data_IF_191300151083
#
_entry.id   IF_191300151083
#
_cell.length_a   1.000
_cell.length_b   1.000
_cell.length_c   1.000
_cell.angle_alpha   90.00
_cell.angle_beta   90.00
_cell.angle_gamma   90.00
#
_symmetry.space_group_name_H-M   'P 1'
#
loop_
_entity.id
_entity.type
_entity.pdbx_description
1 polymer ?
#
# COMPACT_ATOMS: atom_id res chain seq x y z
N UNK A 1 11.88 19.85 -3.69
CA UNK A 1 11.13 19.57 -2.39
C UNK A 1 11.46 18.39 -1.53
N UNK A 2 11.80 18.68 -0.38
CA UNK A 2 12.15 17.02 0.80
C UNK A 2 10.84 16.74 1.22
N UNK A 3 10.59 15.52 1.07
CA UNK A 3 9.47 14.70 1.40
C UNK A 3 9.76 14.00 2.63
N UNK A 4 9.11 14.07 3.93
CA UNK A 4 9.14 13.69 5.25
C UNK A 4 9.05 11.58 4.92
N UNK A 5 8.01 11.23 4.45
CA UNK A 5 8.11 10.13 4.47
C UNK A 5 7.94 9.48 3.19
N UNK A 6 8.13 8.39 2.64
CA UNK A 6 8.45 7.63 1.34
C UNK A 6 6.96 6.41 1.35
N UNK A 7 6.30 6.65 0.54
CA UNK A 7 4.99 5.41 0.56
C UNK A 7 4.68 4.38 -0.44
N UNK A 8 4.56 3.55 -0.31
CA UNK A 8 4.29 2.54 -1.41
C UNK A 8 2.74 2.16 -1.84
N UNK A 9 2.24 2.38 -3.16
CA UNK A 9 1.27 2.94 -3.11
C UNK A 9 0.96 1.71 -4.49
N UNK A 10 -0.16 0.36 -4.23
CA UNK A 10 -0.25 -0.28 -4.90
C UNK A 10 -1.55 -0.54 -5.20
N UNK A 11 -1.73 -0.54 -6.67
CA UNK A 11 -3.87 -0.58 -6.40
C UNK A 11 -3.42 -0.58 -8.63
N UNK A 12 -4.27 -1.06 -8.90
CA UNK A 12 -4.74 -1.52 -10.13
C UNK A 12 -5.22 -0.62 -11.47
N UNK A 13 -6.44 0.46 -10.42
CA UNK A 13 -7.09 1.27 -11.07
C UNK A 13 -6.51 2.67 -11.29
N UNK A 14 -6.19 2.87 -12.90
CA UNK A 14 -5.21 3.98 -12.60
C UNK A 14 -6.08 5.41 -12.37
N UNK A 15 -7.26 5.61 -12.63
CA UNK A 15 -7.77 7.12 -11.96
C UNK A 15 -7.81 6.86 -10.74
N UNK A 16 -7.78 5.60 -9.75
CA UNK A 16 -7.73 5.69 -8.21
C UNK A 16 -6.43 6.00 -7.84
N UNK A 17 -5.12 5.42 -8.43
CA UNK A 17 -4.05 5.64 -8.33
C UNK A 17 -3.26 6.49 -8.14
N UNK A 18 -3.87 7.80 -9.71
CA UNK A 18 -3.12 8.94 -9.88
C UNK A 18 -3.71 10.02 -9.34
N UNK A 19 -5.19 10.02 -8.51
CA UNK A 19 -5.59 10.34 -7.97
C UNK A 19 -4.87 10.53 -6.49
N UNK A 20 -4.76 9.52 -5.56
CA UNK A 20 -4.38 9.44 -4.34
C UNK A 20 -2.87 9.44 -4.53
N UNK A 21 -2.45 9.50 -5.37
CA UNK A 21 -0.65 10.08 -5.78
C UNK A 21 -0.89 11.16 -5.82
N UNK A 22 -1.45 12.24 -6.59
CA UNK A 22 -1.59 13.94 -6.21
C UNK A 22 -2.08 14.12 -5.14
N UNK A 23 -3.13 13.84 -4.79
CA UNK A 23 -3.49 13.94 -3.50
C UNK A 23 -2.48 13.83 -2.30
N UNK A 24 -1.62 12.86 -2.08
CA UNK A 24 -0.80 12.20 -1.22
C UNK A 24 0.89 13.73 -1.22
N UNK A 25 0.87 13.22 -2.70
CA UNK A 25 1.92 14.00 -2.93
C UNK A 25 1.80 16.12 -2.84
N UNK A 26 0.94 16.13 -2.85
CA UNK A 26 0.26 17.54 -1.78
C UNK A 26 0.24 17.56 -0.71
N UNK A 27 0.58 16.73 0.26
CA UNK A 27 0.70 16.95 1.46
C UNK A 27 1.77 16.35 2.11
N UNK A 28 2.73 16.36 1.13
CA UNK A 28 4.14 16.08 1.56
C UNK A 28 5.33 14.75 1.42
N UNK A 29 4.08 14.00 1.01
CA UNK A 29 4.59 12.37 0.58
C UNK A 29 5.07 12.08 -0.61
N UNK A 30 6.36 11.52 -0.56
CA UNK A 30 7.03 10.71 -1.20
C UNK A 30 6.37 9.33 -1.96
N UNK A 31 5.09 9.34 -2.90
CA UNK A 31 4.31 8.19 -3.73
C UNK A 31 4.99 7.78 -4.57
N UNK A 32 5.62 6.20 -4.60
CA UNK A 32 5.99 5.58 -5.32
C UNK A 32 4.79 4.42 -5.78
N UNK A 33 4.22 4.67 -6.84
CA UNK A 33 3.38 3.86 -7.10
C UNK A 33 3.71 2.18 -7.96
N UNK A 34 2.94 0.90 -8.31
CA UNK A 34 2.54 0.48 -8.92
C UNK A 34 1.07 -0.47 -8.98
N UNK A 35 0.81 -0.98 -9.92
CA UNK A 35 -0.22 -1.71 -10.15
C UNK A 35 -0.80 -2.97 -10.40
N UNK A 36 0.90 -3.64 -10.30
CA UNK A 36 0.04 -5.39 -9.48
C UNK A 36 1.32 -5.70 -8.63
N UNK A 37 1.43 -6.88 -8.49
CA UNK A 37 2.28 -7.73 -7.62
C UNK A 37 3.98 -7.43 -7.55
N UNK A 38 3.97 -8.04 -8.88
CA UNK A 38 5.55 -8.33 -9.66
C UNK A 38 6.03 -6.51 -9.49
N UNK A 39 5.16 -6.10 -9.57
CA UNK A 39 5.94 -4.46 -9.59
C UNK A 39 6.10 -3.67 -8.50
N UNK A 40 4.92 -4.29 -7.91
CA UNK A 40 4.92 -4.05 -6.23
C UNK A 40 6.08 -3.96 -5.40
N UNK A 41 6.49 -5.46 -5.41
CA UNK A 41 7.39 -6.29 -4.63
C UNK A 41 9.15 -6.03 -5.21
N UNK A 42 8.80 -5.49 -6.83
CA UNK A 42 10.35 -5.32 -7.27
C UNK A 42 10.55 -3.96 -6.96
N UNK A 43 9.64 -2.72 -6.50
CA UNK A 43 9.58 -1.74 -6.52
C UNK A 43 9.82 -1.48 -4.78
N UNK A 44 9.16 -2.47 -3.87
CA UNK A 44 9.51 -2.30 -2.44
C UNK A 44 10.94 -3.05 -2.23
N UNK A 45 11.41 -3.92 -3.23
CA UNK A 45 13.09 -4.32 -2.75
C UNK A 45 14.06 -3.86 -3.20
N UNK A 46 13.72 -3.13 -4.58
CA UNK A 46 14.47 -1.98 -4.93
C UNK A 46 14.92 -0.70 -3.75
N UNK A 47 13.84 -0.18 -3.13
CA UNK A 47 14.24 1.20 -2.17
C UNK A 47 14.74 0.21 -0.74
N UNK A 48 14.44 -0.67 -0.12
CA UNK A 48 14.79 -1.69 0.55
C UNK A 48 16.30 -1.46 0.58
N UNK A 49 17.14 -1.74 -0.75
CA UNK A 49 18.55 -1.74 -1.09
C UNK A 49 19.13 -0.42 -1.52
N UNK A 50 18.58 0.56 -1.01
CA UNK A 50 18.54 1.81 -0.97
C UNK A 50 18.60 2.62 0.25
N UNK A 51 19.30 3.81 0.17
CA UNK A 51 18.94 4.90 1.58
C UNK A 51 18.31 5.53 2.15
N UNK A 52 16.73 5.15 0.96
CA UNK A 52 15.49 5.80 1.23
C UNK A 52 14.27 4.25 0.98
N UNK A 53 14.46 4.02 1.90
CA UNK A 53 13.34 2.73 2.24
C UNK A 53 11.79 3.38 2.25
N UNK A 54 10.87 2.42 1.92
CA UNK A 54 9.34 2.89 2.55
C UNK A 54 9.33 3.10 3.79
N UNK A 55 8.48 3.94 4.17
CA UNK A 55 7.70 4.11 5.34
C UNK A 55 6.80 3.51 5.90
N UNK A 56 5.48 3.55 4.87
CA UNK A 56 4.18 2.75 4.56
C UNK A 56 4.56 2.35 3.33
N UNK A 57 3.10 1.34 3.36
CA UNK A 57 2.59 0.39 2.11
C UNK A 57 1.13 0.95 2.27
N UNK A 58 1.02 1.25 0.71
CA UNK A 58 -1.54 1.12 0.88
C UNK A 58 -1.43 0.52 -0.28
N UNK A 59 -1.72 -0.66 0.43
CA UNK A 59 -1.95 -2.00 -0.72
C UNK A 59 -3.58 -2.42 -0.80
N UNK A 60 -3.82 -2.54 -2.24
CA UNK A 60 -5.12 -2.81 -2.67
C UNK A 60 -5.23 -4.73 -2.94
N UNK A 61 -6.26 -5.18 -2.03
CA UNK A 61 -5.88 -6.35 -2.03
C UNK A 61 -6.22 -7.15 -3.76
N UNK A 62 -7.13 -6.70 -4.45
CA UNK A 62 -7.36 -6.78 -5.69
C UNK A 62 -7.28 -6.42 -6.62
N UNK A 63 -5.64 -6.78 -6.62
CA UNK A 63 -4.49 -6.54 -8.33
C UNK A 63 -4.01 -7.61 -8.73
N UNK A 64 -3.70 -6.92 -9.74
CA UNK A 64 -2.95 -8.99 -10.79
C UNK A 64 -1.88 -9.68 -9.92
N UNK A 65 -1.34 -10.88 -10.10
CA UNK A 65 -0.58 -11.35 -9.06
C UNK A 65 0.70 -11.73 -9.80
N UNK A 66 1.44 -12.16 -9.05
CA UNK A 66 2.40 -12.54 -9.62
C UNK A 66 3.18 -13.38 -11.13
N UNK A 67 1.92 -13.88 -11.75
CA UNK A 67 1.78 -14.28 -12.76
C UNK A 67 1.30 -13.32 -14.01
N UNK A 68 0.95 -12.11 -13.57
CA UNK A 68 0.74 -10.90 -14.90
C UNK A 68 -1.29 -11.32 -15.20
N UNK A 69 -1.30 -12.17 -14.38
CA UNK A 69 -2.83 -12.74 -14.35
C UNK A 69 -3.68 -12.16 -13.29
N UNK A 70 -5.25 -11.91 -13.23
CA UNK A 70 -6.03 -11.78 -12.45
C UNK A 70 -5.61 -13.09 -11.39
N UNK A 71 -5.62 -13.17 -10.05
CA UNK A 71 -5.15 -14.45 -9.31
C UNK A 71 -5.98 -14.00 -7.53
N UNK A 72 -6.85 -14.46 -7.32
CA UNK A 72 -7.61 -14.68 -5.79
C UNK A 72 -6.27 -14.55 -5.17
N UNK A 73 -6.39 -13.66 -4.09
CA UNK A 73 -5.43 -13.87 -2.80
C UNK A 73 -3.68 -13.05 -3.16
N UNK A 74 -3.98 -12.38 -4.93
CA UNK A 74 -2.72 -12.37 -4.95
C UNK A 74 -2.21 -10.93 -4.00
N UNK A 75 -3.00 -9.79 -3.10
CA UNK A 75 -2.59 -9.17 -2.92
C UNK A 75 -2.26 -9.47 -1.49
N UNK A 76 -3.13 -10.10 -0.88
CA UNK A 76 -2.65 -11.45 0.49
C UNK A 76 -1.12 -11.76 0.15
N UNK A 77 -1.19 -12.51 -0.57
CA UNK A 77 0.18 -12.76 -0.78
C UNK A 77 1.34 -11.85 -0.76
N UNK A 78 1.06 -10.79 -1.41
CA UNK A 78 2.44 -9.56 -1.73
C UNK A 78 2.31 -9.05 -0.10
N UNK A 79 1.45 -8.48 0.33
CA UNK A 79 1.40 -8.47 2.28
C UNK A 79 2.26 -9.20 2.86
N UNK A 80 2.11 -10.86 2.64
CA UNK A 80 3.19 -12.16 3.43
C UNK A 80 4.75 -11.06 3.01
N UNK A 81 4.72 -11.21 1.66
CA UNK A 81 6.20 -11.05 1.42
C UNK A 81 6.87 -9.84 1.70
N UNK A 82 5.66 -8.86 1.74
CA UNK A 82 6.43 -7.06 2.65
C UNK A 82 6.42 -7.15 4.04
N UNK A 83 5.60 -8.20 4.57
CA UNK A 83 5.67 -8.27 6.06
C UNK A 83 6.84 -9.19 6.40
N UNK A 84 7.18 -10.09 5.46
CA UNK A 84 8.21 -11.47 5.65
C UNK A 84 9.96 -10.51 5.56
N UNK A 85 10.16 -9.48 4.68
CA UNK A 85 10.90 -8.91 4.44
C UNK A 85 11.11 -7.58 5.05
N UNK A 86 10.21 -7.46 5.75
CA UNK A 86 10.31 -6.05 6.50
C UNK A 86 9.17 -6.00 7.66
N UNK A 87 9.07 -6.34 8.56
CA UNK A 87 8.41 -6.70 9.49
C UNK A 87 7.87 -5.85 10.24
N UNK A 88 8.46 -4.59 10.13
CA UNK A 88 7.80 -3.02 10.81
C UNK A 88 6.95 -2.50 9.93
N UNK A 89 7.12 -2.37 8.82
CA UNK A 89 6.78 -1.88 7.75
C UNK A 89 5.16 -1.45 7.91
N UNK A 90 4.59 -0.72 8.34
CA UNK A 90 2.63 -0.73 8.69
C UNK A 90 2.59 -0.81 7.29
N UNK A 91 1.56 -1.54 7.07
CA UNK A 91 0.84 -2.04 5.52
C UNK A 91 -0.69 -1.75 5.98
N UNK A 92 -1.48 -0.78 5.15
CA UNK A 92 -2.89 0.04 5.56
C UNK A 92 -3.84 -0.59 3.98
N UNK A 93 -4.16 -1.44 4.09
CA UNK A 93 -4.88 -2.37 3.06
C UNK A 93 -5.79 -1.07 2.34
N UNK A 94 -6.22 -1.16 1.67
CA UNK A 94 -7.31 -0.59 0.78
C UNK A 94 -8.68 -1.52 0.40
N UNK A 95 -9.82 -1.24 0.60
CA UNK A 95 -10.61 -1.89 0.13
C UNK A 95 -11.81 -1.49 -0.25
N UNK A 96 -12.72 -2.32 -0.95
CA UNK A 96 -13.93 -2.10 -1.32
C UNK A 96 -14.97 -1.98 -0.27
N UNK A 97 -16.26 -1.27 -0.19
CA UNK A 97 -16.77 -1.41 0.86
C UNK A 97 -17.29 -2.63 1.26
N UNK A 98 -17.60 -3.38 0.43
CA UNK A 98 -18.06 -4.78 0.33
C UNK A 98 -17.06 -5.49 0.86
N UNK A 99 -15.62 -5.48 0.33
CA UNK A 99 -14.96 -5.86 0.48
C UNK A 99 -14.24 -6.34 2.26
N UNK A 100 -14.80 -5.52 3.17
CA UNK A 100 -14.03 -5.47 4.77
C UNK A 100 -13.78 -6.69 4.79
N UNK A 101 -14.44 -7.78 5.17
CA UNK A 101 -13.94 -9.00 5.07
C UNK A 101 -12.92 -9.78 4.80
N UNK A 102 -11.87 -9.07 3.64
CA UNK A 102 -11.22 -9.59 3.35
C UNK A 102 -9.84 -9.12 3.96
N UNK A 103 -10.27 -7.48 4.28
CA UNK A 103 -9.18 -6.85 5.02
C UNK A 103 -9.26 -7.39 6.26
N UNK A 104 -10.21 -8.01 6.56
CA UNK A 104 -10.17 -7.72 8.07
C UNK A 104 -8.87 -9.26 8.51
N UNK A 105 -8.89 -10.07 7.33
CA UNK A 105 -7.99 -11.49 6.98
C UNK A 105 -6.42 -10.66 6.84
N UNK A 106 -6.43 -9.73 6.10
CA UNK A 106 -5.00 -9.48 5.93
C UNK A 106 -4.24 -8.27 7.37
N UNK A 107 -5.66 -8.07 8.52
CA UNK A 107 -4.93 -7.66 9.74
C UNK A 107 -4.57 -8.84 10.20
N UNK A 108 -5.31 -10.35 10.41
CA UNK A 108 -4.36 -11.28 11.12
C UNK A 108 -3.52 -11.81 10.38
N UNK A 109 -3.15 -11.25 8.80
CA UNK A 109 -1.48 -11.47 8.38
C UNK A 109 -0.64 -10.71 8.83
N UNK A 110 -0.75 -9.71 9.68
CA UNK A 110 0.24 -8.38 9.58
C UNK A 110 0.11 -7.23 8.83
N UNK A 111 -1.26 -7.03 8.53
CA UNK A 111 -1.67 -5.42 7.79
C UNK A 111 -1.79 -4.82 9.07
N UNK A 112 -0.93 -3.69 9.42
CA UNK A 112 -1.62 -2.67 10.50
C UNK A 112 -2.81 -2.22 10.41
N UNK A 113 -3.96 -2.14 9.88
CA UNK A 113 -4.90 -1.11 9.48
C UNK A 113 -5.15 -1.58 7.78
N UNK A 114 -6.98 -1.59 7.91
CA UNK A 114 -7.67 -1.18 6.48
C UNK A 114 -8.15 0.16 6.25
N UNK A 115 -8.50 0.39 5.14
CA UNK A 115 -9.23 1.86 5.41
C UNK A 115 -10.11 1.74 3.69
N UNK A 116 -11.63 2.02 3.60
CA UNK A 116 -12.57 2.36 2.93
C UNK A 116 -11.84 3.01 1.53
N UNK A 117 -12.17 2.68 0.78
CA UNK A 117 -11.46 3.70 -0.96
C UNK A 117 -12.70 4.70 -0.48
N UNK A 118 -11.89 6.14 -1.07
CA UNK A 118 -12.96 6.74 -1.46
C UNK A 118 -13.28 8.10 -0.31
N UNK A 119 -12.76 8.11 1.01
CA UNK A 119 -12.13 8.61 1.92
C UNK A 119 -11.00 9.06 1.95
N UNK A 120 -9.93 9.89 1.09
CA UNK A 120 -8.87 10.53 1.40
C UNK A 120 -8.44 10.97 2.68
N UNK A 121 -9.43 11.80 2.65
CA UNK A 121 -9.26 12.79 4.25
C UNK A 121 -9.20 11.70 5.74
N UNK A 122 -9.50 11.15 5.57
CA UNK A 122 -9.36 9.84 7.01
C UNK A 122 -8.38 8.74 6.63
N UNK A 123 -8.18 8.81 5.27
CA UNK A 123 -7.01 7.82 5.61
C UNK A 123 -5.35 8.84 5.47
N UNK A 124 -5.46 10.22 5.04
CA UNK A 124 -4.29 11.01 5.95
C UNK A 124 -4.17 10.95 6.88
N UNK A 125 -5.54 11.35 7.90
CA UNK A 125 -5.24 10.92 9.83
C UNK A 125 -4.61 9.93 9.97
N UNK A 126 -5.23 8.49 9.42
CA UNK A 126 -4.49 7.24 9.70
C UNK A 126 -2.76 6.62 9.52
N UNK A 127 -2.48 7.60 8.10
CA UNK A 127 -1.47 7.68 8.14
C UNK A 127 -0.62 7.96 8.80
N UNK A 128 -0.68 9.85 8.60
CA UNK A 128 0.00 10.40 9.82
C UNK A 128 0.25 9.64 11.62
N UNK A 129 -1.17 9.31 12.15
CA UNK A 129 -1.06 8.34 13.66
C UNK A 129 -0.30 7.11 13.10
N UNK A 130 0.00 6.72 12.18
CA UNK A 130 0.62 5.67 12.34
C UNK A 130 2.38 6.14 12.04
N UNK A 131 2.69 7.00 11.07
CA UNK A 131 3.89 7.52 11.20
C UNK A 131 4.53 8.10 12.51
N UNK A 132 3.69 9.10 12.70
CA UNK A 132 4.31 9.65 14.10
C UNK A 132 5.07 8.94 15.35
N UNK A 133 4.52 7.57 15.25
CA UNK A 133 5.08 7.01 16.15
C UNK A 133 6.58 6.01 15.95
#
# INVERSE_FOLDING_TARGET
MQYEHKILLVDDEPLIRRSMQKTLSRLGFEVITADNCIEGLTTFEAAQRSDNPFDLALLDLNIPGFTGQPQEGAGLELLSRLHEKSPNLPVIILTAYDEVHKAKVAISRGAREYFVKGRDEGLVDLMDAILEK
#
